data_IF_781467715429
#
_entry.id   IF_781467715429
#
_cell.length_a   1.000
_cell.length_b   1.000
_cell.length_c   1.000
_cell.angle_alpha   90.00
_cell.angle_beta   90.00
_cell.angle_gamma   90.00
#
_symmetry.space_group_name_H-M   'P 1'
#
loop_
_entity.id
_entity.type
_entity.pdbx_description
1 polymer ?
#
# COMPACT_ATOMS: atom_id res chain seq x y z
N UNK A 1 -13.20 39.38 3.77
CA UNK A 1 -12.03 37.93 4.52
C UNK A 1 -11.86 36.28 3.37
N UNK A 2 -11.22 36.40 3.45
CA UNK A 2 -10.99 34.72 2.57
C UNK A 2 -11.92 33.60 4.00
N UNK A 3 -12.69 32.67 3.83
CA UNK A 3 -13.16 31.50 4.48
C UNK A 3 -12.23 30.49 3.56
N UNK A 4 -11.99 29.55 4.28
CA UNK A 4 -11.47 28.37 4.06
C UNK A 4 -12.26 27.28 4.42
N UNK A 5 -12.86 25.88 3.35
CA UNK A 5 -13.38 25.27 3.78
C UNK A 5 -12.53 23.59 3.45
N UNK A 6 -12.84 22.93 3.99
CA UNK A 6 -12.37 21.66 4.06
C UNK A 6 -13.49 20.17 2.69
N UNK A 7 -12.76 19.77 2.53
CA UNK A 7 -13.74 18.72 1.60
C UNK A 7 -12.82 17.82 0.96
N UNK A 8 -13.16 16.27 0.84
CA UNK A 8 -12.38 15.37 0.57
C UNK A 8 -13.31 15.33 -0.88
N UNK A 9 -12.22 15.39 -2.05
CA UNK A 9 -12.58 15.24 -3.44
C UNK A 9 -11.91 13.89 -4.08
N UNK A 10 -13.25 13.00 -4.44
CA UNK A 10 -13.73 11.53 -3.99
C UNK A 10 -13.89 10.99 -5.82
N UNK A 11 -13.69 10.28 -6.84
CA UNK A 11 -13.96 10.00 -8.04
C UNK A 11 -14.91 11.45 -8.64
N UNK A 12 -14.56 12.55 -8.73
CA UNK A 12 -15.52 13.65 -8.75
C UNK A 12 -16.39 14.19 -8.34
N UNK A 13 -16.65 13.51 -7.04
CA UNK A 13 -17.32 14.57 -6.13
C UNK A 13 -16.89 15.05 -5.11
N UNK A 14 -16.98 16.13 -4.48
CA UNK A 14 -16.79 16.74 -3.48
C UNK A 14 -17.58 16.46 -1.94
N UNK A 15 -17.07 15.64 -0.90
CA UNK A 15 -17.33 15.98 0.18
C UNK A 15 -17.18 16.69 1.13
N UNK A 16 -18.15 17.75 1.44
CA UNK A 16 -17.59 18.70 2.45
C UNK A 16 -17.36 18.08 4.30
N UNK A 17 -15.75 18.24 4.65
CA UNK A 17 -15.92 17.62 5.76
C UNK A 17 -16.40 18.93 6.88
N UNK A 18 -16.63 20.19 6.73
CA UNK A 18 -17.29 20.86 7.96
C UNK A 18 -18.79 21.46 7.01
N UNK A 19 -18.74 22.74 7.43
CA UNK A 19 -20.11 23.42 6.88
C UNK A 19 -19.70 23.74 5.15
N UNK A 20 -20.61 23.37 4.76
CA UNK A 20 -20.83 23.72 3.54
C UNK A 20 -21.30 25.23 2.96
N UNK A 21 -20.02 25.84 2.38
CA UNK A 21 -20.75 27.52 1.84
C UNK A 21 -21.60 27.09 1.00
N UNK A 22 -22.31 28.45 1.41
CA UNK A 22 -23.64 28.82 1.37
C UNK A 22 -24.01 29.98 0.13
N UNK A 23 -23.19 29.07 -1.17
CA UNK A 23 -23.12 30.15 -2.24
C UNK A 23 -23.22 29.32 -3.36
N UNK A 24 -23.96 29.74 -4.36
CA UNK A 24 -24.23 29.02 -6.31
C UNK A 24 -23.11 29.00 -6.53
N UNK A 25 -22.01 29.90 -6.56
CA UNK A 25 -20.64 30.02 -7.63
C UNK A 25 -19.42 30.71 -6.57
N UNK A 26 -18.61 30.33 -7.12
CA UNK A 26 -17.29 30.77 -6.27
C UNK A 26 -16.53 30.41 -6.80
N UNK A 27 -15.44 31.30 -6.92
CA UNK A 27 -13.85 30.85 -7.00
C UNK A 27 -13.12 30.23 -6.30
N UNK A 28 -12.59 28.44 -6.40
CA UNK A 28 -12.07 28.03 -5.64
C UNK A 28 -10.63 28.05 -6.10
N UNK A 29 -9.63 27.67 -4.61
CA UNK A 29 -8.38 27.68 -4.74
C UNK A 29 -8.49 26.22 -4.04
N UNK A 30 -7.59 24.98 -4.55
CA UNK A 30 -7.53 23.55 -4.42
C UNK A 30 -6.22 23.56 -3.65
N UNK A 31 -6.08 22.78 -2.67
CA UNK A 31 -4.80 22.20 -1.74
C UNK A 31 -4.51 21.06 -2.03
N UNK A 32 -3.44 20.51 -2.89
CA UNK A 32 -3.42 18.93 -2.44
C UNK A 32 -2.76 18.87 -1.91
N UNK A 33 -3.15 17.42 -0.74
CA UNK A 33 -1.60 17.03 0.19
C UNK A 33 -1.25 15.86 -0.36
N UNK A 34 -0.19 15.58 -0.91
CA UNK A 34 0.53 14.52 -1.62
C UNK A 34 0.90 13.62 0.10
N UNK A 35 0.13 12.75 0.06
CA UNK A 35 0.26 11.45 0.87
C UNK A 35 1.19 10.96 -0.18
N UNK A 36 3.05 11.03 0.48
CA UNK A 36 3.86 9.97 -0.20
C UNK A 36 3.58 8.91 0.41
N UNK A 37 3.19 7.63 -0.12
CA UNK A 37 3.02 6.22 0.56
C UNK A 37 4.70 6.05 0.95
N UNK A 38 4.54 5.72 2.36
CA UNK A 38 6.23 5.32 3.03
C UNK A 38 6.70 4.02 2.28
N UNK A 39 7.90 4.47 2.03
CA UNK A 39 8.44 3.10 1.20
C UNK A 39 8.49 1.77 1.92
N UNK A 40 7.43 1.15 1.02
CA UNK A 40 7.45 -0.36 2.02
C UNK A 40 8.93 -1.23 2.28
N UNK A 41 9.29 -1.14 3.40
CA UNK A 41 10.82 -1.33 3.89
C UNK A 41 10.83 -3.07 3.58
N UNK A 42 10.95 -3.65 2.48
CA UNK A 42 11.29 -5.26 2.46
C UNK A 42 12.46 -5.21 2.90
N UNK A 43 12.61 -6.39 3.76
CA UNK A 43 13.59 -7.15 4.28
C UNK A 43 14.48 -7.71 3.36
N UNK A 44 15.70 -7.57 3.54
CA UNK A 44 17.08 -8.04 2.59
C UNK A 44 17.74 -9.18 3.16
N UNK A 45 17.99 -10.31 2.63
CA UNK A 45 19.25 -11.22 3.03
C UNK A 45 20.72 -10.23 3.51
N UNK A 46 21.35 -10.15 4.27
CA UNK A 46 22.74 -9.86 4.52
C UNK A 46 23.89 -10.52 3.49
N UNK A 47 24.35 -8.95 3.28
CA UNK A 47 25.37 -9.26 2.10
C UNK A 47 26.53 -10.33 2.12
N UNK A 48 26.43 -10.89 3.65
CA UNK A 48 27.90 -11.84 4.19
C UNK A 48 27.07 -13.93 3.69
N UNK A 49 25.83 -13.62 2.76
CA UNK A 49 24.97 -14.50 2.24
C UNK A 49 25.24 -14.37 0.98
N UNK A 50 25.26 -13.67 -0.04
CA UNK A 50 25.40 -12.94 -1.05
C UNK A 50 26.07 -14.60 -1.91
N UNK A 51 25.25 -15.24 -2.40
CA UNK A 51 26.05 -15.71 -3.71
C UNK A 51 26.43 -17.15 -3.01
N UNK A 52 26.34 -17.40 -1.83
CA UNK A 52 26.40 -18.27 -0.94
C UNK A 52 25.22 -19.26 -1.01
N UNK A 53 24.09 -19.01 -1.05
CA UNK A 53 22.51 -19.77 -1.26
C UNK A 53 22.19 -20.76 -2.54
N UNK A 54 22.22 -21.95 -2.84
CA UNK A 54 22.21 -22.97 -3.40
C UNK A 54 20.67 -23.59 -3.33
N UNK A 55 19.43 -23.89 -4.35
CA UNK A 55 18.66 -24.56 -4.34
C UNK A 55 19.40 -25.77 -4.37
N UNK A 56 17.97 -26.75 -3.03
CA UNK A 56 18.78 -28.40 -3.05
C UNK A 56 17.63 -28.82 -3.59
N UNK A 57 17.76 -30.22 -4.67
CA UNK A 57 16.86 -30.36 -5.32
C UNK A 57 15.99 -29.69 -6.52
N UNK A 58 14.78 -30.46 -6.55
CA UNK A 58 13.62 -29.49 -7.81
C UNK A 58 12.68 -29.02 -6.55
N UNK A 59 12.57 -27.91 -7.13
CA UNK A 59 11.68 -26.48 -6.73
C UNK A 59 10.14 -26.76 -6.16
N UNK A 60 9.65 -27.92 -7.35
CA UNK A 60 8.36 -27.74 -7.64
C UNK A 60 8.13 -29.20 -6.47
N UNK A 61 8.87 -30.48 -6.47
CA UNK A 61 8.72 -31.49 -6.11
C UNK A 61 9.29 -31.38 -4.46
N UNK A 62 8.21 -32.17 -3.60
CA UNK A 62 8.55 -32.38 -2.01
C UNK A 62 10.30 -32.93 -1.63
N UNK A 63 10.57 -32.54 -0.98
CA UNK A 63 11.62 -32.83 -0.58
C UNK A 63 11.35 -34.48 0.17
N UNK A 64 10.96 -34.71 1.05
CA UNK A 64 10.16 -35.79 1.62
C UNK A 64 9.18 -36.68 0.24
N UNK A 65 8.90 -37.85 0.81
CA UNK A 65 8.24 -38.64 0.14
C UNK A 65 7.06 -39.16 1.16
N UNK A 66 5.83 -38.98 -0.32
CA UNK A 66 4.87 -39.09 0.74
C UNK A 66 4.43 -40.03 1.87
N UNK A 67 4.92 -40.81 1.93
CA UNK A 67 5.17 -41.90 3.17
C UNK A 67 5.21 -41.22 4.35
N UNK A 68 6.33 -40.17 4.51
CA UNK A 68 6.93 -39.40 5.57
C UNK A 68 6.31 -37.62 5.57
N UNK A 69 4.88 -37.60 5.29
CA UNK A 69 4.17 -36.66 5.10
C UNK A 69 3.16 -36.50 6.61
N UNK A 70 3.49 -36.29 7.80
CA UNK A 70 2.74 -35.74 8.79
C UNK A 70 1.31 -35.59 8.71
N UNK A 71 1.12 -34.71 7.72
CA UNK A 71 -0.27 -33.68 7.42
C UNK A 71 -1.00 -34.60 6.48
N UNK A 72 -0.51 -36.06 6.15
CA UNK A 72 -1.63 -37.03 5.52
C UNK A 72 -2.21 -38.04 6.17
N UNK A 73 -1.51 -38.10 7.62
CA UNK A 73 -2.29 -39.21 8.27
C UNK A 73 -3.34 -38.38 9.32
#
# INVERSE_FOLDING_TARGET
MLKSYEAIYDNGQVKWLGEQPSVQSARVIVTVLEETALPVKRRFPPDAIAGKGKTLGDLVSPIVDEEDWECLK
#
